data_IF_200893174508
#
_entry.id   IF_200893174508
#
_cell.length_a   1.000
_cell.length_b   1.000
_cell.length_c   1.000
_cell.angle_alpha   90.00
_cell.angle_beta   90.00
_cell.angle_gamma   90.00
#
_symmetry.space_group_name_H-M   'P 1'
#
loop_
_entity.id
_entity.type
_entity.pdbx_description
1 polymer ?
#
# COMPACT_ATOMS: atom_id res chain seq x y z
N UNK A 1 -6.18 -6.34 19.10
CA UNK A 1 -5.48 -5.35 18.54
C UNK A 1 -5.09 -5.72 17.11
N UNK A 2 -5.44 -5.16 16.32
CA UNK A 2 -5.37 -5.36 14.86
C UNK A 2 -3.94 -5.16 15.06
N UNK A 3 -3.35 -6.44 14.30
CA UNK A 3 -2.01 -6.64 13.25
C UNK A 3 -1.42 -5.80 12.17
N UNK A 4 -0.86 -4.72 12.33
CA UNK A 4 -0.15 -3.78 11.45
C UNK A 4 0.14 -4.91 10.67
N UNK A 5 -0.13 -4.36 8.98
CA UNK A 5 0.29 -5.71 7.93
C UNK A 5 1.16 -4.47 7.46
N UNK A 6 2.50 -4.24 7.45
CA UNK A 6 3.70 -3.18 7.15
C UNK A 6 4.41 -4.67 6.14
N UNK A 7 4.21 -4.13 4.73
CA UNK A 7 5.34 -4.42 4.27
C UNK A 7 6.70 -5.09 4.29
N UNK A 8 7.31 -5.68 4.15
CA UNK A 8 8.59 -6.05 4.80
C UNK A 8 9.94 -5.42 4.23
N UNK A 9 9.37 -4.10 3.83
CA UNK A 9 11.17 -3.20 3.41
C UNK A 9 10.52 -1.86 4.04
N UNK A 10 9.29 -1.83 4.71
CA UNK A 10 8.74 -0.51 4.66
C UNK A 10 8.75 -0.21 6.10
N UNK A 11 8.74 1.09 6.27
CA UNK A 11 9.37 1.55 7.90
C UNK A 11 8.12 1.50 9.00
N UNK A 12 8.83 0.26 10.16
CA UNK A 12 7.31 0.58 11.26
C UNK A 12 7.04 1.95 12.05
N UNK A 13 8.09 2.80 11.60
CA UNK A 13 7.78 3.42 13.14
C UNK A 13 6.28 5.07 12.07
N UNK A 14 6.67 4.45 11.19
CA UNK A 14 4.90 5.06 10.10
C UNK A 14 5.67 6.66 10.26
N UNK A 15 6.79 6.99 10.00
CA UNK A 15 7.55 8.70 9.85
C UNK A 15 7.36 8.84 8.28
N UNK A 16 7.00 7.41 7.38
CA UNK A 16 7.04 7.70 5.98
C UNK A 16 5.14 7.01 5.87
N UNK A 17 4.99 7.29 4.78
CA UNK A 17 3.55 6.69 4.48
C UNK A 17 3.63 5.68 3.74
N UNK A 18 3.58 4.53 4.17
CA UNK A 18 3.83 2.88 3.96
C UNK A 18 2.88 2.57 2.73
N UNK A 19 3.03 1.83 1.89
CA UNK A 19 1.81 1.10 0.92
C UNK A 19 1.02 1.07 1.58
N UNK A 20 0.51 0.48 2.11
CA UNK A 20 -0.84 -0.07 3.02
C UNK A 20 -1.78 1.66 2.90
N UNK A 21 -0.80 2.54 4.15
CA UNK A 21 -1.94 3.92 4.09
C UNK A 21 -1.70 4.54 2.62
N UNK A 22 -0.87 4.43 1.67
CA UNK A 22 -1.18 5.18 0.36
C UNK A 22 -2.25 4.57 -0.15
N UNK A 23 -2.29 2.65 -0.42
CA UNK A 23 -3.84 2.42 -0.95
C UNK A 23 -5.07 3.07 -0.55
N UNK A 24 -4.87 3.09 0.90
CA UNK A 24 -6.22 3.61 1.72
C UNK A 24 -6.38 5.05 0.95
N UNK A 25 -5.26 5.75 1.06
CA UNK A 25 -5.57 7.26 0.47
C UNK A 25 -6.14 7.39 -0.78
N UNK A 26 -5.38 6.65 -1.59
CA UNK A 26 -5.73 6.02 -3.14
C UNK A 26 -6.80 5.75 -3.29
N UNK A 27 -7.09 4.66 -2.31
CA UNK A 27 -9.13 4.39 -2.78
C UNK A 27 -9.84 4.96 -2.21
N UNK A 28 -9.72 6.00 -1.40
CA UNK A 28 -10.55 6.84 -0.35
C UNK A 28 -10.22 8.38 -1.57
N UNK A 29 -9.48 8.83 -2.59
CA UNK A 29 -9.56 9.75 -3.30
C UNK A 29 -9.05 10.92 -2.71
N UNK A 30 -7.78 10.47 -2.12
CA UNK A 30 -7.07 11.38 -0.93
C UNK A 30 -6.02 11.94 -1.30
N UNK A 31 -4.81 13.00 -1.54
CA UNK A 31 -3.76 13.01 -1.30
C UNK A 31 -3.68 13.61 0.13
N UNK A 32 -2.79 12.68 0.75
CA UNK A 32 -2.04 13.44 2.07
C UNK A 32 -0.61 14.10 1.40
N UNK A 33 -0.14 14.90 2.30
CA UNK A 33 0.66 15.49 2.17
C UNK A 33 2.15 14.80 3.37
N UNK A 34 3.06 14.18 3.43
CA UNK A 34 3.98 13.69 4.46
C UNK A 34 4.11 14.42 5.28
N UNK A 35 3.90 15.81 5.55
CA UNK A 35 3.57 17.21 6.51
C UNK A 35 2.68 16.42 7.16
N UNK A 36 1.36 16.42 6.17
CA UNK A 36 0.17 16.07 6.58
C UNK A 36 -0.30 14.84 7.45
N UNK A 37 0.62 13.45 6.76
CA UNK A 37 0.32 12.49 7.75
C UNK A 37 1.17 12.37 8.93
N UNK A 38 2.56 12.97 8.90
CA UNK A 38 3.50 13.25 9.95
C UNK A 38 2.33 13.79 11.20
N UNK A 39 1.69 15.00 10.92
CA UNK A 39 0.81 15.77 11.69
C UNK A 39 -0.59 14.95 12.25
N UNK A 40 -0.84 13.94 11.65
CA UNK A 40 -1.86 12.75 12.40
C UNK A 40 -1.78 12.40 13.54
N UNK A 41 -2.16 11.92 14.41
CA UNK A 41 -1.36 10.74 15.36
C UNK A 41 -1.14 9.74 15.39
N UNK A 42 -0.57 8.83 15.85
CA UNK A 42 0.29 7.59 15.59
C UNK A 42 -1.30 6.73 15.87
N UNK A 43 -2.35 6.57 16.34
CA UNK A 43 -2.95 5.91 16.25
C UNK A 43 -4.25 6.15 15.17
N UNK A 44 -3.92 7.34 14.33
CA UNK A 44 -4.64 7.56 13.46
C UNK A 44 -4.06 7.10 11.68
N UNK A 45 -2.57 7.42 11.88
CA UNK A 45 -1.83 6.80 11.02
C UNK A 45 -1.94 4.95 11.07
N UNK A 46 -1.62 4.40 12.02
CA UNK A 46 -2.05 3.05 12.34
C UNK A 46 -3.55 2.29 11.74
N UNK A 47 -4.42 3.17 12.06
CA UNK A 47 -5.92 2.46 11.95
C UNK A 47 -5.84 2.77 9.90
N UNK A 48 -5.19 3.71 9.42
CA UNK A 48 -5.03 4.34 8.28
C UNK A 48 -4.64 3.11 7.07
N UNK A 49 -3.18 2.67 8.23
CA UNK A 49 -2.38 1.56 7.57
C UNK A 49 -3.00 0.29 7.56
N UNK A 50 -4.04 0.34 8.84
CA UNK A 50 -4.67 -1.43 8.54
C UNK A 50 -5.94 -1.29 7.76
N UNK A 51 -6.73 -0.50 7.73
CA UNK A 51 -8.00 -0.60 6.78
C UNK A 51 -6.98 -0.36 5.04
N UNK A 52 -5.85 0.13 5.19
CA UNK A 52 -5.32 0.03 3.50
C UNK A 52 -4.84 -1.28 3.36
N UNK A 53 -4.75 -2.74 4.22
CA UNK A 53 -4.14 -3.71 4.19
C UNK A 53 -4.85 -4.99 4.52
N UNK A 54 -6.82 -4.58 4.90
CA UNK A 54 -7.85 -5.26 4.35
C UNK A 54 -7.90 -5.72 2.80
N UNK A 55 -9.19 -6.41 2.71
CA UNK A 55 -9.06 -6.85 1.36
C UNK A 55 -10.20 -5.69 0.75
N UNK A 56 -10.86 -5.18 1.43
CA UNK A 56 -11.52 -3.99 0.69
C UNK A 56 -11.11 -2.87 1.74
N UNK A 57 -10.77 -1.52 1.05
CA UNK A 57 -10.68 -0.25 2.07
C UNK A 57 -11.83 0.27 2.36
N UNK A 58 -12.44 0.52 3.28
CA UNK A 58 -13.07 1.21 4.68
C UNK A 58 -13.12 2.60 4.41
N UNK A 59 -13.64 3.81 3.08
CA UNK A 59 -12.81 4.45 2.41
C UNK A 59 -13.33 5.75 3.44
N UNK A 60 -15.02 5.94 3.70
CA UNK A 60 -15.66 6.54 4.48
C UNK A 60 -14.91 6.66 5.73
N UNK A 61 -14.43 5.38 6.56
CA UNK A 61 -13.94 6.07 7.96
C UNK A 61 -12.09 6.39 7.38
N UNK A 62 -11.36 5.88 6.09
CA UNK A 62 -10.54 6.60 5.85
C UNK A 62 -10.35 8.32 5.70
N UNK A 63 -11.59 8.51 5.11
CA UNK A 63 -11.99 10.07 5.09
C UNK A 63 -11.92 10.56 6.62
N UNK A 64 -12.51 9.92 7.59
CA UNK A 64 -12.84 10.97 8.41
C UNK A 64 -11.55 10.80 9.29
N UNK A 65 -10.56 9.78 9.27
CA UNK A 65 -9.46 9.70 10.01
C UNK A 65 -8.63 10.69 9.28
N UNK A 66 -8.55 11.29 8.43
CA UNK A 66 -8.25 12.58 7.79
C UNK A 66 -8.28 14.05 7.77
N UNK A 67 -9.72 14.24 8.51
CA UNK A 67 -10.69 15.08 8.41
C UNK A 67 -9.53 16.14 8.97
N UNK A 68 -8.76 16.17 9.90
CA UNK A 68 -8.06 17.25 10.94
C UNK A 68 -6.70 17.41 10.35
N UNK A 69 -6.08 16.57 9.45
CA UNK A 69 -5.06 16.88 8.99
C UNK A 69 -4.80 18.12 8.63
N UNK A 70 -3.28 18.32 8.75
CA UNK A 70 -2.97 19.96 8.12
C UNK A 70 -1.32 19.74 7.64
N UNK A 71 -0.98 20.29 6.44
CA UNK A 71 -2.08 20.34 5.21
C UNK A 71 -3.05 18.90 4.92
N UNK A 72 -4.32 19.84 4.85
CA UNK A 72 -5.69 19.01 4.65
C UNK A 72 -5.35 18.19 3.35
N UNK A 73 -5.75 17.17 3.26
CA UNK A 73 -5.49 16.07 2.33
C UNK A 73 -6.71 16.70 0.82
N UNK A 74 -6.08 16.69 -0.57
CA UNK A 74 -6.03 17.48 -1.50
C UNK A 74 -7.18 16.23 -2.28
N UNK A 75 -8.05 16.25 -2.86
CA UNK A 75 -8.99 15.43 -3.59
C UNK A 75 -8.08 15.05 -5.15
N UNK A 76 -8.29 13.76 -5.43
CA UNK A 76 -7.16 13.05 -6.64
C UNK A 76 -8.46 12.10 -7.24
N UNK A 77 -7.94 12.15 -8.53
CA UNK A 77 -8.84 10.77 -8.98
C UNK A 77 -7.65 8.96 -8.22
N UNK A 78 -9.29 8.60 -7.95
CA UNK A 78 -8.69 7.20 -7.28
C UNK A 78 -8.00 6.51 -8.87
N UNK A 79 -7.12 6.15 -8.02
CA UNK A 79 -6.03 5.17 -9.00
C UNK A 79 -6.91 3.61 -8.85
N UNK A 80 -7.00 3.04 -10.40
CA UNK A 80 -7.67 1.82 -10.15
C UNK A 80 -6.77 0.66 -9.52
N UNK A 81 -7.23 0.36 -8.51
CA UNK A 81 -6.78 -0.72 -8.28
C UNK A 81 -6.26 -2.13 -9.35
N UNK A 82 -5.00 -2.52 -8.70
CA UNK A 82 -4.76 -3.79 -9.84
C UNK A 82 -5.57 -5.05 -9.48
N UNK A 83 -5.84 -6.00 -10.55
CA UNK A 83 -6.72 -6.83 -10.90
C UNK A 83 -6.43 -8.00 -10.06
N UNK A 84 -7.02 -9.27 -9.24
CA UNK A 84 -6.80 -10.12 -8.06
C UNK A 84 -5.64 -11.22 -8.46
N UNK A 85 -6.75 -11.89 -10.23
CA UNK A 85 -6.21 -12.71 -11.42
C UNK A 85 -5.32 -12.61 -11.82
N UNK A 86 -4.72 -11.56 -12.17
CA UNK A 86 -3.33 -11.53 -12.76
C UNK A 86 -2.98 -10.17 -12.63
N UNK A 87 -1.08 -9.91 -12.95
CA UNK A 87 -0.65 -9.16 -12.65
C UNK A 87 -0.75 -7.87 -14.04
N UNK A 88 -0.96 -7.05 -13.74
CA UNK A 88 -0.55 -5.71 -14.50
C UNK A 88 0.34 -6.11 -15.98
N UNK A 89 0.39 -5.59 -17.22
CA UNK A 89 1.33 -5.47 -18.42
C UNK A 89 2.60 -4.75 -18.18
N UNK A 90 2.17 -3.69 -16.88
CA UNK A 90 3.41 -3.15 -16.53
C UNK A 90 4.41 -3.68 -15.59
N UNK A 91 3.71 -4.66 -14.53
CA UNK A 91 4.71 -5.48 -13.66
C UNK A 91 5.12 -6.21 -14.72
N UNK A 92 3.98 -7.21 -15.40
CA UNK A 92 4.73 -8.22 -16.14
C UNK A 92 6.21 -7.60 -17.32
N UNK A 93 5.76 -6.33 -17.65
CA UNK A 93 6.70 -6.03 -18.89
C UNK A 93 8.25 -5.85 -17.42
N UNK A 94 8.25 -5.64 -17.28
CA UNK A 94 9.41 -5.85 -15.46
C UNK A 94 9.60 -7.31 -15.27
N UNK A 95 9.10 -7.79 -14.42
CA UNK A 95 9.16 -8.57 -13.77
C UNK A 95 9.21 -10.37 -14.44
N UNK A 96 8.57 -10.32 -16.10
CA UNK A 96 7.65 -11.43 -16.29
C UNK A 96 6.94 -12.01 -15.60
N UNK A 97 6.80 -13.18 -15.35
CA UNK A 97 5.72 -13.67 -14.84
C UNK A 97 5.96 -14.15 -13.29
N UNK A 98 4.96 -13.89 -12.78
CA UNK A 98 4.92 -13.80 -11.37
C UNK A 98 3.65 -14.68 -10.50
N UNK A 99 4.50 -15.72 -10.77
CA UNK A 99 3.68 -17.13 -9.77
C UNK A 99 2.82 -16.67 -8.72
N UNK A 100 2.16 -17.22 -8.22
CA UNK A 100 1.49 -17.02 -7.03
C UNK A 100 0.77 -15.46 -6.36
N UNK A 101 0.30 -14.10 -8.11
CA UNK A 101 -0.20 -13.33 -7.74
C UNK A 101 -1.49 -13.16 -7.43
N UNK A 102 -2.59 -14.24 -7.31
CA UNK A 102 -3.60 -14.00 -6.92
C UNK A 102 -3.49 -14.76 -5.02
N UNK A 103 -2.36 -15.41 -4.63
CA UNK A 103 -2.41 -15.50 -3.55
C UNK A 103 -1.49 -14.10 -2.23
N UNK A 104 -1.03 -12.67 -3.56
CA UNK A 104 -0.36 -11.88 -2.76
C UNK A 104 -1.47 -11.02 -1.86
N UNK A 105 -1.03 -10.63 -0.52
CA UNK A 105 -1.97 -10.20 0.02
C UNK A 105 -2.47 -8.57 -1.21
N UNK A 106 -3.36 -7.98 -0.54
CA UNK A 106 -4.17 -6.84 -1.80
C UNK A 106 -3.13 -5.85 -1.86
N UNK A 107 -2.27 -5.57 -0.65
CA UNK A 107 -1.18 -4.51 -0.47
C UNK A 107 -0.39 -4.90 -1.22
N UNK A 108 0.30 -5.77 -1.09
CA UNK A 108 1.34 -6.72 -2.06
C UNK A 108 1.28 -6.06 -3.56
N UNK A 109 -0.04 -6.63 -4.44
CA UNK A 109 -0.56 -6.43 -5.07
C UNK A 109 -0.55 -4.99 -5.98
N UNK A 110 -0.75 -3.89 -4.70
CA UNK A 110 -0.84 -2.78 -5.17
C UNK A 110 0.49 -2.24 -5.16
N UNK A 111 1.65 -2.97 -4.00
CA UNK A 111 2.90 -2.27 -4.49
C UNK A 111 3.43 -2.28 -5.42
N UNK A 112 3.86 -3.37 -6.11
CA UNK A 112 4.06 -3.81 -7.02
C UNK A 112 3.61 -3.19 -9.09
N UNK A 113 2.01 -2.52 -8.33
CA UNK A 113 1.20 -2.29 -9.69
C UNK A 113 2.04 -0.62 -9.46
N UNK A 114 1.79 0.23 -8.18
CA UNK A 114 2.22 1.40 -8.05
C UNK A 114 3.95 1.66 -8.49
N UNK A 115 4.53 0.69 -7.78
CA UNK A 115 6.19 0.75 -8.53
C UNK A 115 6.45 0.69 -9.97
N UNK A 116 5.71 -0.23 -10.74
CA UNK A 116 5.53 -0.17 -12.10
C UNK A 116 5.47 1.04 -12.83
N UNK A 117 3.94 1.33 -12.41
CA UNK A 117 3.32 2.81 -12.99
C UNK A 117 4.15 4.15 -12.93
N UNK A 118 5.01 4.16 -11.80
CA UNK A 118 6.20 4.90 -11.71
C UNK A 118 7.30 4.63 -12.18
N UNK A 119 7.34 3.62 -13.35
CA UNK A 119 8.61 3.33 -13.67
C UNK A 119 9.81 3.19 -12.45
N UNK A 120 9.55 2.75 -11.46
CA UNK A 120 10.55 2.41 -10.37
C UNK A 120 11.04 0.78 -10.35
N UNK A 121 11.47 0.68 -11.07
CA UNK A 121 11.85 -1.31 -11.79
C UNK A 121 12.51 -1.19 -10.56
N UNK A 122 14.23 -1.20 -10.08
CA UNK A 122 14.49 -1.72 -9.18
C UNK A 122 13.70 -1.84 -7.84
N UNK A 123 13.19 -0.92 -7.33
CA UNK A 123 12.19 -1.08 -5.91
C UNK A 123 11.46 -2.17 -6.73
N UNK A 124 10.51 -1.88 -7.67
CA UNK A 124 9.61 -3.21 -7.56
C UNK A 124 10.24 -4.70 -7.71
N UNK A 125 11.00 -5.01 -8.25
CA UNK A 125 11.88 -5.80 -8.19
C UNK A 125 12.81 -6.31 -6.38
N UNK A 126 12.90 -5.37 -5.83
CA UNK A 126 13.40 -5.50 -4.69
C UNK A 126 12.27 -5.88 -3.92
N UNK A 127 10.89 -5.17 -4.27
CA UNK A 127 10.00 -5.61 -3.18
C UNK A 127 8.98 -6.76 -3.59
N UNK A 128 9.20 -7.57 -4.86
CA UNK A 128 8.70 -8.88 -5.48
C UNK A 128 9.64 -9.73 -4.60
N UNK A 129 11.15 -9.19 -4.64
CA UNK A 129 11.86 -10.32 -4.04
C UNK A 129 12.26 -10.53 -2.51
N UNK A 130 11.48 -9.62 -1.30
CA UNK A 130 11.39 -9.41 -0.18
C UNK A 130 10.18 -10.22 -0.01
N UNK A 131 9.13 -9.98 -1.08
CA UNK A 131 7.73 -10.81 -0.57
C UNK A 131 7.96 -12.23 -0.50
N UNK A 132 8.76 -12.90 -1.89
CA UNK A 132 9.35 -13.92 -2.10
C UNK A 132 9.82 -15.09 -1.57
N UNK A 133 10.87 -14.08 -0.30
CA UNK A 133 12.09 -14.52 -0.03
C UNK A 133 11.27 -15.10 1.87
N UNK A 134 10.35 -13.99 1.78
CA UNK A 134 8.84 -14.08 3.18
C UNK A 134 8.58 -15.21 3.26
N UNK A 135 7.79 -15.72 1.78
CA UNK A 135 6.91 -16.99 2.31
C UNK A 135 7.92 -18.63 2.63
N UNK A 136 8.95 -18.51 2.26
CA UNK A 136 9.94 -19.37 2.44
C UNK A 136 10.36 -19.66 4.43
N UNK A 137 9.88 -18.81 4.64
CA UNK A 137 10.34 -18.63 6.41
C UNK A 137 9.05 -19.03 7.60
N UNK A 138 8.01 -19.32 6.77
CA UNK A 138 6.28 -19.16 7.86
C UNK A 138 6.54 -20.76 7.22
N UNK A 139 7.04 -22.09 7.63
CA UNK A 139 7.16 -23.25 7.47
C UNK A 139 8.53 -23.73 8.89
N UNK A 140 7.65 -23.72 9.97
CA UNK A 140 8.77 -24.40 10.60
C UNK A 140 7.82 -23.85 11.88
#
# INVERSE_FOLDING_TARGET
MPTLRILPFEDADLTLIPMAGRRALDAAGRKLSLRGWQQLSLLAREAIVSLGAEAEVDVERVRDLITGASPPAEPIASPAEPPEHAPSVEVEAVLGSVPGWAALPPVARYALHSYARRGKHDKLRAAYASMSSGASQSTR
#
